data_IF_382320815232
#
_entry.id   IF_382320815232
#
_cell.length_a   1.000
_cell.length_b   1.000
_cell.length_c   1.000
_cell.angle_alpha   90.00
_cell.angle_beta   90.00
_cell.angle_gamma   90.00
#
_symmetry.space_group_name_H-M   'P 1'
#
loop_
_entity.id
_entity.type
_entity.pdbx_description
1 polymer ?
#
# COMPACT_ATOMS: atom_id res chain seq x y z
N UNK A 1 1.23 48.18 3.69
CA UNK A 1 1.41 46.69 3.37
C UNK A 1 -0.05 46.29 2.59
N UNK A 2 -0.46 46.41 1.30
CA UNK A 2 -1.44 46.03 0.84
C UNK A 2 -1.77 44.73 0.63
N UNK A 3 -3.47 44.52 0.23
CA UNK A 3 -3.78 43.15 0.12
C UNK A 3 -3.32 41.65 -0.62
N UNK A 4 -1.94 42.49 -0.91
CA UNK A 4 -0.89 40.76 -1.73
C UNK A 4 -0.13 40.21 -0.86
N UNK A 5 -0.16 40.86 0.56
CA UNK A 5 0.46 40.10 1.63
C UNK A 5 -0.16 39.71 2.57
N UNK A 6 -1.39 39.86 2.69
CA UNK A 6 -2.48 38.94 3.52
C UNK A 6 -2.32 38.00 3.85
N UNK A 7 -1.87 37.01 3.46
CA UNK A 7 -1.44 35.56 3.63
C UNK A 7 -0.12 35.34 4.62
N UNK A 8 0.64 36.16 4.12
CA UNK A 8 1.78 35.99 5.02
C UNK A 8 1.86 36.06 6.92
N UNK A 9 2.41 34.88 7.44
CA UNK A 9 2.31 34.96 8.59
C UNK A 9 3.40 35.51 9.33
N UNK A 10 3.38 35.57 10.64
CA UNK A 10 4.17 37.04 10.99
C UNK A 10 6.36 36.54 10.85
N UNK A 11 6.43 35.39 10.78
CA UNK A 11 8.39 35.17 10.11
C UNK A 11 7.83 36.19 9.13
N UNK A 12 7.36 35.59 8.01
CA UNK A 12 7.43 35.61 6.68
C UNK A 12 7.30 37.85 6.62
N UNK A 13 6.08 38.02 7.44
CA UNK A 13 6.12 39.49 7.33
C UNK A 13 7.31 40.44 8.13
N UNK A 14 8.21 39.67 9.29
CA UNK A 14 9.25 40.18 9.36
C UNK A 14 10.55 39.86 8.77
N UNK A 15 10.61 39.18 7.80
CA UNK A 15 11.72 39.36 6.46
C UNK A 15 11.20 40.50 5.82
N UNK A 16 9.76 40.81 5.28
CA UNK A 16 9.96 41.56 4.45
C UNK A 16 9.80 43.00 5.17
N UNK A 17 9.87 43.55 6.22
CA UNK A 17 9.89 44.16 7.22
C UNK A 17 11.65 44.66 7.37
N UNK A 18 12.34 43.50 7.18
CA UNK A 18 13.68 43.54 7.45
C UNK A 18 14.39 43.90 5.82
N UNK A 19 13.35 43.22 4.81
CA UNK A 19 13.96 43.99 3.07
C UNK A 19 13.72 45.30 2.94
N UNK A 20 12.26 46.06 3.66
CA UNK A 20 12.12 47.81 3.75
C UNK A 20 13.07 48.27 4.81
N UNK A 21 14.31 47.54 5.16
CA UNK A 21 15.16 48.73 6.11
C UNK A 21 14.25 48.50 7.39
N UNK A 22 13.76 48.02 8.37
CA UNK A 22 13.19 48.37 9.42
C UNK A 22 13.88 46.87 10.38
N UNK A 23 14.55 47.81 11.62
CA UNK A 23 15.24 46.91 12.03
C UNK A 23 14.20 46.10 13.29
N UNK A 24 13.38 45.44 13.08
CA UNK A 24 12.32 44.72 13.77
C UNK A 24 12.33 43.45 14.23
N UNK A 25 12.34 42.48 15.36
CA UNK A 25 12.36 41.18 15.51
C UNK A 25 11.19 40.46 15.64
N UNK A 26 11.14 39.49 15.22
CA UNK A 26 9.77 38.65 15.10
C UNK A 26 9.01 38.94 16.07
N UNK A 27 9.16 38.40 17.34
CA UNK A 27 8.24 38.24 18.74
C UNK A 27 7.79 39.84 18.77
N UNK A 28 8.24 41.00 18.46
CA UNK A 28 7.13 42.30 18.49
C UNK A 28 6.26 42.32 16.92
N UNK A 29 7.17 41.76 15.64
CA UNK A 29 6.09 41.49 14.67
C UNK A 29 4.82 41.00 15.13
N UNK A 30 5.36 39.58 15.71
CA UNK A 30 3.61 38.58 15.92
C UNK A 30 2.70 39.32 17.52
N UNK A 31 3.35 40.38 17.88
CA UNK A 31 2.63 41.10 18.84
C UNK A 31 1.84 42.05 18.58
N UNK A 32 2.43 42.91 16.97
CA UNK A 32 2.05 44.57 16.27
C UNK A 32 0.60 43.08 15.18
N UNK A 33 0.84 42.08 14.80
CA UNK A 33 0.33 41.10 14.21
C UNK A 33 -1.30 40.76 14.72
N UNK A 34 -0.92 40.33 16.39
CA UNK A 34 -1.76 39.59 17.38
C UNK A 34 -3.17 41.10 16.97
N UNK A 35 -2.41 42.34 18.25
CA UNK A 35 -3.65 43.15 18.46
C UNK A 35 -4.61 43.27 17.32
N UNK A 36 -4.14 44.15 16.01
CA UNK A 36 -5.59 43.63 15.31
C UNK A 36 -6.08 42.71 14.31
N UNK A 37 -5.82 41.55 14.81
CA UNK A 37 -6.24 39.87 14.72
C UNK A 37 -5.60 39.93 13.19
N UNK A 38 -4.53 39.88 12.74
CA UNK A 38 -3.94 39.66 11.58
C UNK A 38 -3.25 38.62 11.34
N UNK A 39 -3.06 38.05 12.81
CA UNK A 39 -2.47 36.40 12.33
C UNK A 39 -3.18 35.29 11.62
N UNK A 40 -2.56 34.83 11.01
CA UNK A 40 -3.28 33.57 10.44
C UNK A 40 -4.16 32.85 11.31
N UNK A 41 -5.10 32.77 11.47
CA UNK A 41 -5.54 31.47 12.34
C UNK A 41 -5.58 30.14 11.18
N UNK A 42 -4.34 29.60 12.03
CA UNK A 42 -4.39 28.12 12.06
C UNK A 42 -5.48 27.40 12.16
N UNK A 43 -6.30 26.51 11.27
CA UNK A 43 -7.31 25.98 11.09
C UNK A 43 -6.31 24.45 11.65
N UNK A 44 -6.53 24.23 13.09
CA UNK A 44 -5.53 23.15 13.66
C UNK A 44 -6.97 22.38 13.38
N UNK A 45 -7.11 21.23 12.28
CA UNK A 45 -7.47 20.24 11.74
C UNK A 45 -7.89 19.71 12.48
N UNK A 46 -8.40 19.14 13.83
CA UNK A 46 -8.90 18.60 14.91
C UNK A 46 -8.44 17.14 14.00
N UNK A 47 -7.25 16.30 14.53
CA UNK A 47 -7.18 15.38 13.91
C UNK A 47 -7.51 14.20 14.62
N UNK A 48 -8.72 13.30 14.26
CA UNK A 48 -9.22 12.58 14.90
C UNK A 48 -8.81 11.67 15.79
N UNK A 49 -8.84 11.94 17.15
CA UNK A 49 -8.17 11.30 18.22
C UNK A 49 -6.48 10.73 18.36
N UNK A 50 -5.95 10.77 19.25
CA UNK A 50 -4.39 10.29 19.47
C UNK A 50 -4.12 9.51 18.33
N UNK A 51 -2.70 9.44 17.75
CA UNK A 51 -2.31 8.32 16.81
C UNK A 51 -1.78 7.36 17.77
N UNK A 52 -2.02 6.23 17.19
CA UNK A 52 -1.30 4.60 18.24
C UNK A 52 -0.01 4.70 17.46
N UNK A 53 1.13 4.84 18.07
CA UNK A 53 2.75 4.46 17.56
C UNK A 53 2.82 2.88 17.97
N UNK A 54 3.56 2.53 17.19
CA UNK A 54 4.10 1.16 17.49
C UNK A 54 4.78 0.50 18.32
N UNK A 55 4.19 -0.38 19.33
CA UNK A 55 4.79 -0.68 20.91
C UNK A 55 5.90 -1.24 20.40
N UNK A 56 5.84 -2.20 19.62
CA UNK A 56 7.20 -3.26 19.23
C UNK A 56 7.25 -3.05 18.00
N UNK A 57 8.77 -3.21 17.43
CA UNK A 57 9.90 -3.41 16.23
C UNK A 57 9.23 -4.25 15.57
N UNK A 58 9.37 -5.27 15.67
CA UNK A 58 8.79 -6.78 14.97
C UNK A 58 7.61 -6.98 15.42
N UNK A 59 6.29 -7.03 14.28
CA UNK A 59 5.39 -7.72 14.20
C UNK A 59 5.60 -9.18 14.55
N UNK A 60 4.79 -9.58 15.37
CA UNK A 60 4.30 -11.37 15.68
C UNK A 60 3.31 -11.80 15.26
N UNK A 61 2.88 -11.83 13.88
CA UNK A 61 1.55 -11.70 13.31
C UNK A 61 1.33 -13.38 13.91
N UNK A 62 0.06 -14.20 14.07
CA UNK A 62 0.01 -15.35 14.64
C UNK A 62 -1.11 -16.08 13.56
N UNK A 63 -1.80 -15.31 12.74
CA UNK A 63 -2.31 -15.70 11.57
C UNK A 63 -2.52 -14.70 10.63
N UNK A 64 -3.02 -15.41 9.10
CA UNK A 64 -3.38 -14.37 8.28
C UNK A 64 -4.51 -13.55 8.69
N UNK A 65 -3.89 -12.58 7.74
CA UNK A 65 -4.62 -11.06 7.76
C UNK A 65 -4.64 -10.14 9.31
N UNK A 66 -4.22 -10.86 10.25
CA UNK A 66 -3.66 -10.21 11.32
C UNK A 66 -3.15 -9.16 11.68
N UNK A 67 -1.86 -8.69 10.54
CA UNK A 67 -1.21 -7.81 10.54
C UNK A 67 -0.74 -7.94 8.74
N UNK A 68 -1.46 -6.47 8.81
CA UNK A 68 -0.63 -6.03 7.37
C UNK A 68 -0.23 -4.68 7.52
N UNK A 69 0.73 -4.37 6.72
CA UNK A 69 1.89 -3.42 6.16
C UNK A 69 1.52 -2.73 4.70
N UNK A 70 1.42 -1.34 5.24
CA UNK A 70 0.75 -0.40 3.55
C UNK A 70 1.78 0.61 3.47
N UNK A 71 2.32 0.74 2.18
CA UNK A 71 3.61 1.47 1.73
C UNK A 71 3.11 2.04 0.57
N UNK A 72 3.65 3.30 0.50
CA UNK A 72 3.83 3.99 -1.16
C UNK A 72 5.80 3.58 -1.20
N UNK A 73 5.48 2.97 -2.69
CA UNK A 73 6.71 3.08 -3.84
C UNK A 73 7.03 4.18 -4.69
N UNK A 74 7.93 4.53 -4.69
CA UNK A 74 7.98 5.40 -6.35
C UNK A 74 8.26 4.36 -7.22
N UNK A 75 7.95 4.34 -8.17
CA UNK A 75 8.30 3.88 -9.46
C UNK A 75 8.64 4.45 -10.59
N UNK A 76 9.77 4.63 -11.62
CA UNK A 76 10.02 5.40 -12.54
C UNK A 76 9.70 5.44 -13.25
N UNK A 77 8.96 5.96 -14.79
CA UNK A 77 8.52 5.64 -15.77
C UNK A 77 9.74 6.61 -16.83
N UNK A 78 10.44 5.61 -17.34
CA UNK A 78 11.86 5.97 -17.98
C UNK A 78 11.21 6.67 -19.34
N UNK A 79 10.30 6.14 -20.20
CA UNK A 79 10.19 7.10 -21.33
C UNK A 79 9.49 9.21 -20.83
N UNK A 80 8.26 8.79 -19.72
CA UNK A 80 7.96 10.06 -19.31
C UNK A 80 8.56 10.85 -18.59
N UNK A 81 10.09 10.15 -18.21
CA UNK A 81 11.19 10.98 -17.34
C UNK A 81 10.38 11.50 -15.86
N UNK A 82 9.67 10.34 -15.23
CA UNK A 82 8.87 11.18 -14.18
C UNK A 82 8.50 9.85 -13.10
N UNK A 83 7.86 9.91 -11.62
CA UNK A 83 7.75 8.88 -11.06
C UNK A 83 5.89 8.74 -10.82
N UNK A 84 5.64 7.35 -10.58
CA UNK A 84 4.43 7.25 -10.44
C UNK A 84 4.80 6.20 -9.12
N UNK A 85 3.71 6.34 -8.51
CA UNK A 85 3.22 6.11 -6.97
C UNK A 85 2.74 4.56 -6.86
N UNK A 86 3.29 3.81 -6.16
CA UNK A 86 2.75 1.90 -5.85
C UNK A 86 2.48 1.96 -4.52
N UNK A 87 1.35 2.04 -4.39
CA UNK A 87 0.37 1.67 -3.36
C UNK A 87 0.53 0.38 -3.02
N UNK A 88 1.15 -0.45 -1.89
CA UNK A 88 0.97 -1.89 -1.42
C UNK A 88 0.25 -2.20 0.14
N UNK A 89 -0.24 -3.25 -0.27
CA UNK A 89 -1.01 -3.51 1.18
C UNK A 89 -0.77 -4.93 1.14
N UNK A 90 -0.19 -5.26 2.04
CA UNK A 90 0.62 -6.89 2.34
C UNK A 90 0.58 -7.40 3.48
N UNK A 91 0.10 -8.36 3.60
CA UNK A 91 -0.28 -9.81 4.99
C UNK A 91 1.35 -9.90 5.15
N UNK A 92 1.84 -9.82 6.96
CA UNK A 92 2.51 -10.30 7.44
C UNK A 92 2.96 -11.78 7.42
N UNK A 93 1.93 -12.38 8.02
CA UNK A 93 2.26 -13.88 8.38
C UNK A 93 1.89 -14.60 6.79
N UNK A 94 1.37 -14.93 6.06
CA UNK A 94 1.33 -14.92 4.39
C UNK A 94 1.79 -14.24 4.08
N UNK A 95 2.45 -13.25 3.66
CA UNK A 95 3.34 -12.73 2.82
C UNK A 95 2.94 -12.32 1.43
N UNK A 96 1.68 -12.34 1.53
CA UNK A 96 0.58 -12.10 0.39
C UNK A 96 0.82 -11.30 0.04
N UNK A 97 1.12 -10.32 -0.86
CA UNK A 97 0.46 -9.39 -1.51
C UNK A 97 -0.92 -9.43 -1.91
N UNK A 98 -1.60 -8.09 -0.43
CA UNK A 98 -3.21 -8.73 -0.83
C UNK A 98 -3.37 -7.29 -1.36
N UNK A 99 -3.20 -6.56 -1.82
CA UNK A 99 -3.60 -5.52 -3.14
C UNK A 99 -2.12 -4.47 -3.72
N UNK A 100 -2.40 -3.65 -4.36
CA UNK A 100 -1.70 -2.49 -4.82
C UNK A 100 -2.51 -1.74 -6.22
N UNK A 101 -2.03 -0.30 -5.79
CA UNK A 101 -2.25 0.69 -7.10
C UNK A 101 -1.32 1.65 -7.34
N UNK A 102 -1.26 1.71 -8.51
CA UNK A 102 0.01 2.28 -9.39
C UNK A 102 -1.00 3.74 -10.05
N UNK A 103 -0.18 5.07 -9.48
CA UNK A 103 -1.03 6.36 -10.10
C UNK A 103 0.25 7.14 -10.00
N UNK A 104 -0.09 8.28 -10.71
CA UNK A 104 0.97 9.49 -10.71
C UNK A 104 0.87 10.15 -9.41
N UNK A 105 -0.40 10.35 -8.61
CA UNK A 105 -0.54 10.71 -7.47
C UNK A 105 -1.45 9.43 -6.47
N UNK A 106 -0.92 9.37 -5.39
CA UNK A 106 -1.87 8.33 -4.76
C UNK A 106 -2.56 9.57 -3.32
N UNK A 107 -4.01 9.44 -3.29
CA UNK A 107 -4.47 10.60 -2.60
C UNK A 107 -5.31 9.48 -1.52
N UNK A 108 -6.07 9.87 -0.66
CA UNK A 108 -6.83 9.80 1.02
C UNK A 108 -7.91 8.34 0.42
N UNK A 109 -8.48 9.17 -1.33
CA UNK A 109 -9.33 8.02 -1.73
C UNK A 109 -9.40 7.13 -2.25
N UNK A 110 -7.52 6.90 -2.74
CA UNK A 110 -6.97 6.04 -2.99
C UNK A 110 -6.52 4.69 -2.10
N UNK A 111 -6.45 5.17 -1.24
CA UNK A 111 -6.00 4.41 -0.03
C UNK A 111 -7.86 3.66 0.33
N UNK A 112 -8.51 4.42 0.32
CA UNK A 112 -9.65 3.97 1.03
C UNK A 112 -10.70 2.94 -0.20
N UNK A 113 -10.35 3.24 -1.35
CA UNK A 113 -10.77 2.48 -2.66
C UNK A 113 -9.98 1.08 -2.72
N UNK A 114 -8.71 1.17 -2.48
CA UNK A 114 -7.57 0.22 -2.05
C UNK A 114 -8.36 -0.75 -0.60
N UNK A 115 -8.23 -0.59 0.11
CA UNK A 115 -9.15 -1.17 1.37
C UNK A 115 -10.36 -1.59 1.50
N UNK A 116 -11.25 -0.75 0.81
CA UNK A 116 -13.14 -1.55 0.29
C UNK A 116 -12.67 -1.96 -0.58
N UNK A 117 -12.11 -2.06 -1.76
CA UNK A 117 -11.80 -3.25 -2.04
C UNK A 117 -11.47 -4.50 -1.72
N UNK A 118 -10.53 -4.59 -0.94
CA UNK A 118 -9.95 -5.93 -0.56
C UNK A 118 -10.51 -6.63 0.60
N UNK A 119 -11.11 -5.30 1.38
CA UNK A 119 -11.68 -6.06 2.64
C UNK A 119 -13.17 -6.32 2.52
N UNK A 120 -13.93 -6.31 1.14
CA UNK A 120 -15.20 -6.36 1.26
C UNK A 120 -15.71 -7.44 1.20
N UNK A 121 -16.63 -7.93 2.44
CA UNK A 121 -17.30 -9.31 2.73
C UNK A 121 -16.08 -10.35 3.74
N UNK A 122 -14.94 -9.45 4.71
CA UNK A 122 -14.32 -9.82 5.55
C UNK A 122 -14.15 -9.47 6.41
N UNK A 123 -14.32 -10.70 7.60
CA UNK A 123 -14.12 -9.89 8.88
C UNK A 123 -13.18 -9.02 9.20
N UNK A 124 -12.95 -7.75 9.41
CA UNK A 124 -11.76 -6.59 9.84
C UNK A 124 -11.84 -6.88 11.23
N UNK A 125 -12.37 -7.32 12.26
CA UNK A 125 -12.13 -7.66 13.39
C UNK A 125 -10.89 -8.05 13.97
N UNK A 126 -10.43 -7.02 14.26
CA UNK A 126 -8.82 -7.31 15.20
C UNK A 126 -7.81 -7.15 13.92
N UNK A 127 -8.15 -6.78 12.53
CA UNK A 127 -7.17 -6.35 12.00
C UNK A 127 -6.30 -5.11 12.12
N UNK A 128 -4.76 -5.12 12.46
CA UNK A 128 -4.10 -4.42 12.93
C UNK A 128 -3.24 -3.99 11.09
N UNK A 129 -3.40 -2.57 10.98
CA UNK A 129 -2.93 -1.85 9.84
C UNK A 129 -1.57 -0.94 10.03
N UNK A 130 -0.29 -1.52 9.61
CA UNK A 130 1.17 -0.82 10.45
C UNK A 130 1.45 0.16 8.48
N UNK A 131 1.53 1.12 8.94
CA UNK A 131 2.19 2.73 7.50
C UNK A 131 2.94 3.30 8.31
N UNK A 132 3.55 4.21 7.60
CA UNK A 132 4.59 5.16 7.99
C UNK A 132 3.46 6.51 8.42
N UNK A 133 3.85 8.13 8.28
CA UNK A 133 3.41 8.77 8.76
C UNK A 133 2.58 9.86 7.36
N UNK A 134 3.08 9.45 6.17
CA UNK A 134 2.47 9.67 5.18
C UNK A 134 0.96 10.70 4.96
N UNK A 135 1.14 11.50 4.47
CA UNK A 135 0.11 12.50 4.59
C UNK A 135 -1.06 12.19 3.93
N UNK A 136 -1.24 11.22 3.45
CA UNK A 136 -2.47 10.13 2.70
C UNK A 136 -2.81 9.15 3.92
N UNK A 137 -2.32 8.40 4.15
CA UNK A 137 -2.18 7.78 5.62
C UNK A 137 -3.13 8.38 7.44
N UNK A 138 -2.28 9.61 7.15
CA UNK A 138 -2.89 10.43 8.35
C UNK A 138 -4.21 10.99 7.84
N UNK A 139 -4.64 11.16 6.98
CA UNK A 139 -6.08 11.79 6.29
C UNK A 139 -7.15 11.53 7.11
N UNK A 140 -8.03 12.22 7.83
CA UNK A 140 -9.24 12.10 8.91
C UNK A 140 -9.92 11.30 7.97
N UNK A 141 -10.23 11.14 7.00
CA UNK A 141 -11.42 10.39 6.16
C UNK A 141 -10.62 8.79 6.34
N UNK A 142 -9.21 8.43 5.82
CA UNK A 142 -8.73 6.84 5.92
C UNK A 142 -8.81 6.92 7.59
N UNK A 143 -8.51 7.50 8.41
CA UNK A 143 -8.63 7.14 10.05
C UNK A 143 -10.27 6.87 10.59
N UNK A 144 -11.32 7.45 9.71
CA UNK A 144 -12.14 7.58 10.00
C UNK A 144 -12.54 6.11 9.36
N UNK A 145 -12.49 5.48 8.15
CA UNK A 145 -12.66 4.87 7.42
C UNK A 145 -12.00 3.42 8.42
N UNK A 146 -10.94 3.60 8.91
CA UNK A 146 -10.40 2.23 9.45
C UNK A 146 -11.50 2.29 10.50
N UNK A 147 -11.48 2.86 11.44
CA UNK A 147 -12.26 3.22 12.99
C UNK A 147 -13.51 2.63 12.74
N UNK A 148 -14.25 2.65 11.61
CA UNK A 148 -15.61 2.62 11.43
C UNK A 148 -15.76 0.81 10.50
N UNK A 149 -14.56 0.35 10.26
CA UNK A 149 -14.17 -0.97 10.30
C UNK A 149 -13.69 -1.94 11.08
N UNK A 150 -13.70 -1.41 12.43
CA UNK A 150 -12.86 -1.84 13.34
C UNK A 150 -11.63 -2.23 12.94
N UNK A 151 -10.87 -1.97 12.54
CA UNK A 151 -9.54 -1.75 12.32
C UNK A 151 -8.68 -0.55 12.93
N UNK A 152 -7.77 -1.49 13.38
CA UNK A 152 -6.42 -0.52 14.42
C UNK A 152 -5.47 -0.27 13.54
N UNK A 153 -5.19 1.47 13.28
CA UNK A 153 -4.00 1.42 12.94
C UNK A 153 -2.86 1.96 13.51
N UNK A 154 -1.94 1.53 13.30
CA UNK A 154 -0.19 1.61 14.07
C UNK A 154 0.70 2.50 12.69
N UNK A 155 0.88 3.75 13.59
CA UNK A 155 1.90 4.70 12.44
C UNK A 155 3.82 4.31 13.31
N UNK A 156 4.45 3.86 12.38
CA UNK A 156 5.90 4.18 12.51
C UNK A 156 6.08 5.41 13.50
N UNK A 157 7.30 5.19 14.24
CA UNK A 157 8.23 6.53 14.49
C UNK A 157 8.89 6.77 13.18
N UNK A 158 9.20 7.76 13.74
CA UNK A 158 9.33 8.74 12.82
C UNK A 158 11.15 8.64 12.74
N UNK A 159 11.89 8.41 11.50
CA UNK A 159 13.53 7.81 11.19
C UNK A 159 13.44 6.58 12.08
N UNK A 160 12.46 5.96 12.20
CA UNK A 160 12.82 4.16 12.31
C UNK A 160 12.32 3.28 11.48
N UNK A 161 13.30 3.18 10.63
CA UNK A 161 12.60 2.25 9.19
C UNK A 161 12.81 0.97 9.70
N UNK A 162 13.27 0.45 10.28
CA UNK A 162 13.15 -0.65 11.34
C UNK A 162 11.74 -1.66 11.57
N UNK A 163 10.64 -0.62 12.04
CA UNK A 163 9.85 -0.62 12.22
C UNK A 163 8.59 -0.89 10.91
N UNK A 164 9.21 -0.67 9.92
CA UNK A 164 8.59 -0.97 8.61
C UNK A 164 9.30 -1.96 7.65
N UNK A 165 10.50 -3.04 8.11
CA UNK A 165 10.98 -3.78 7.39
C UNK A 165 10.33 -5.05 6.90
N UNK A 166 9.23 -5.13 7.55
CA UNK A 166 8.36 -6.26 6.27
C UNK A 166 7.86 -5.32 5.05
N UNK A 167 7.69 -4.27 4.78
CA UNK A 167 7.45 -4.03 3.39
C UNK A 167 8.38 -3.44 3.07
N UNK A 168 9.51 -2.93 3.48
CA UNK A 168 11.06 -2.48 2.85
C UNK A 168 11.35 -4.42 2.13
N UNK A 169 11.28 -4.90 2.93
CA UNK A 169 11.83 -6.70 2.09
C UNK A 169 11.14 -6.91 1.34
N UNK A 170 9.76 -6.86 1.48
CA UNK A 170 8.69 -6.71 -0.11
C UNK A 170 9.57 -5.48 -1.37
N UNK A 171 9.54 -4.52 -1.00
CA UNK A 171 9.82 -3.07 -1.92
C UNK A 171 11.79 -3.84 -2.31
N UNK A 172 12.40 -4.02 -1.62
CA UNK A 172 13.65 -5.10 -1.82
C UNK A 172 13.52 -5.92 -3.09
N UNK A 173 12.44 -7.32 -2.88
CA UNK A 173 12.18 -7.89 -3.88
C UNK A 173 11.77 -7.25 -5.36
N UNK A 174 10.84 -6.50 -5.04
CA UNK A 174 10.42 -5.62 -5.92
C UNK A 174 11.17 -5.22 -6.52
N UNK A 175 12.28 -4.20 -6.15
CA UNK A 175 13.29 -3.55 -7.01
C UNK A 175 14.14 -4.30 -7.76
N UNK A 176 14.42 -5.17 -7.17
CA UNK A 176 15.89 -6.04 -7.90
C UNK A 176 15.03 -7.36 -8.66
N UNK A 177 13.95 -7.58 -8.41
CA UNK A 177 13.20 -8.73 -9.55
C UNK A 177 12.14 -7.95 -10.30
N UNK A 178 12.08 -6.71 -10.57
CA UNK A 178 10.99 -6.37 -11.90
C UNK A 178 12.19 -4.65 -12.10
N UNK A 179 11.94 -4.21 -10.92
CA UNK A 179 11.99 -2.35 -11.37
C UNK A 179 13.30 -2.10 -12.14
N UNK A 180 14.38 -2.55 -11.33
CA UNK A 180 15.94 -3.02 -11.85
C UNK A 180 16.42 -3.34 -13.04
N UNK A 181 15.36 -4.20 -13.45
CA UNK A 181 15.36 -4.93 -14.73
C UNK A 181 14.51 -4.70 -15.85
N UNK A 182 13.22 -3.67 -15.70
CA UNK A 182 12.42 -3.62 -16.60
C UNK A 182 12.75 -1.96 -16.90
N UNK A 183 12.28 -1.62 -18.33
CA UNK A 183 11.88 -0.23 -18.78
C UNK A 183 10.69 0.03 -19.21
N UNK A 184 10.77 1.22 -18.10
CA UNK A 184 8.56 1.60 -18.54
C UNK A 184 8.68 2.30 -19.14
N UNK A 185 7.94 2.38 -20.63
CA UNK A 185 7.59 3.18 -21.49
C UNK A 185 6.35 3.88 -21.19
N UNK A 186 5.73 3.96 -20.66
CA UNK A 186 4.37 4.23 -19.87
C UNK A 186 3.82 3.61 -18.60
N UNK A 187 2.72 4.55 -17.80
CA UNK A 187 2.42 4.12 -16.78
C UNK A 187 1.35 2.66 -16.92
N UNK A 188 0.91 2.87 -18.08
CA UNK A 188 0.14 1.75 -18.58
C UNK A 188 0.83 0.03 -18.63
N UNK A 189 2.09 0.04 -19.05
CA UNK A 189 3.05 -1.08 -19.08
C UNK A 189 3.60 -1.41 -18.09
N UNK A 190 3.66 -0.10 -17.05
CA UNK A 190 4.15 -0.40 -15.67
C UNK A 190 2.90 -1.32 -15.05
N UNK A 191 2.01 -0.90 -15.15
CA UNK A 191 0.70 -1.21 -14.41
C UNK A 191 0.70 -3.16 -15.08
N UNK A 192 0.85 -3.19 -16.10
CA UNK A 192 0.98 -4.54 -16.78
C UNK A 192 1.78 -5.92 -16.09
N UNK A 193 2.76 -4.72 -16.06
CA UNK A 193 4.22 -5.50 -15.51
C UNK A 193 4.14 -5.90 -14.62
N UNK A 194 3.74 -4.93 -13.17
CA UNK A 194 3.38 -5.43 -12.06
C UNK A 194 2.48 -5.85 -11.56
N UNK A 195 1.48 -6.15 -12.50
CA UNK A 195 0.47 -6.59 -12.43
C UNK A 195 0.22 -8.53 -12.39
N UNK A 196 1.52 -8.89 -13.84
CA UNK A 196 1.96 -10.39 -13.86
C UNK A 196 2.99 -10.55 -12.40
N UNK A 197 3.79 -9.42 -12.40
CA UNK A 197 4.89 -9.67 -10.96
C UNK A 197 4.14 -10.33 -9.82
N UNK A 198 3.27 -9.23 -9.34
CA UNK A 198 2.21 -9.95 -8.23
C UNK A 198 1.44 -11.09 -8.65
N UNK A 199 1.11 -11.30 -9.49
CA UNK A 199 0.69 -13.04 -9.69
C UNK A 199 2.12 -13.64 -9.56
N UNK A 200 2.75 -13.94 -10.24
CA UNK A 200 4.03 -14.43 -10.14
C UNK A 200 4.85 -14.64 -8.57
N UNK A 201 4.11 -13.37 -7.81
CA UNK A 201 4.67 -13.67 -6.40
C UNK A 201 4.22 -14.01 -5.57
N UNK A 202 2.63 -13.75 -5.86
CA UNK A 202 1.63 -14.25 -4.67
C UNK A 202 1.35 -16.36 -5.39
N UNK A 203 1.70 -16.60 -6.09
CA UNK A 203 1.21 -17.80 -6.61
C UNK A 203 2.02 -18.80 -7.12
N UNK A 204 3.56 -17.90 -7.28
CA UNK A 204 4.39 -18.65 -7.74
C UNK A 204 5.97 -18.84 -7.09
N UNK A 205 6.29 -17.68 -6.57
CA UNK A 205 7.75 -17.35 -6.14
C UNK A 205 7.38 -18.46 -4.58
N UNK A 206 8.45 -18.84 -4.51
CA UNK A 206 8.77 -19.75 -3.52
C UNK A 206 9.24 -18.91 -2.12
N UNK A 207 9.01 -19.20 -0.91
CA UNK A 207 9.69 -18.38 0.60
C UNK A 207 9.98 -19.54 1.30
N UNK A 208 11.30 -19.26 1.89
CA UNK A 208 11.77 -20.31 2.94
C UNK A 208 11.22 -19.99 4.26
N UNK A 209 10.86 -19.01 4.84
CA UNK A 209 10.24 -18.59 5.57
C UNK A 209 8.63 -19.35 5.75
N UNK A 210 8.28 -19.60 4.38
CA UNK A 210 6.68 -20.29 4.31
C UNK A 210 6.83 -21.57 4.16
N UNK A 211 7.96 -22.37 4.51
CA UNK A 211 8.40 -23.75 4.60
C UNK A 211 8.35 -23.93 2.59
N UNK A 212 8.75 -23.14 1.99
CA UNK A 212 9.10 -23.47 0.53
C UNK A 212 7.80 -23.21 -0.16
N UNK A 213 6.88 -23.06 0.48
CA UNK A 213 5.33 -22.75 -0.83
C UNK A 213 5.26 -21.28 -1.04
N UNK A 214 4.24 -20.97 -1.54
CA UNK A 214 3.79 -19.31 -2.51
C UNK A 214 2.93 -19.11 -1.10
N UNK A 215 2.95 -17.54 -0.80
CA UNK A 215 2.21 -17.00 -0.30
C UNK A 215 0.99 -17.41 -0.23
N UNK A 216 0.45 -17.93 -1.72
CA UNK A 216 -1.48 -17.95 -1.85
C UNK A 216 -1.14 -19.73 -1.33
N UNK A 217 -0.14 -20.73 -1.38
CA UNK A 217 -0.74 -21.52 -1.25
C UNK A 217 -0.79 -22.09 0.36
N UNK A 218 0.62 -21.02 1.26
CA UNK A 218 0.52 -20.60 2.34
C UNK A 218 -0.99 -20.11 2.85
N UNK A 219 -1.31 -19.27 2.70
CA UNK A 219 -2.70 -18.58 2.80
C UNK A 219 -3.81 -19.28 2.53
N UNK A 220 -3.88 -20.18 1.68
CA UNK A 220 -4.77 -20.98 1.45
C UNK A 220 -5.04 -21.97 2.33
N UNK A 221 -3.73 -22.64 3.28
CA UNK A 221 -3.75 -23.55 4.67
C UNK A 221 -5.27 -23.15 5.57
N UNK A 222 -4.82 -21.93 5.47
CA UNK A 222 -6.01 -21.09 7.33
C UNK A 222 -6.98 -20.49 6.37
N UNK A 223 -7.00 -19.94 4.99
CA UNK A 223 -8.64 -18.92 4.64
C UNK A 223 -8.45 -19.34 2.99
N UNK A 224 -9.32 -20.56 3.12
CA UNK A 224 -9.02 -21.37 2.05
C UNK A 224 -10.34 -20.23 0.90
N UNK A 225 -11.18 -19.98 1.71
CA UNK A 225 -12.58 -19.28 1.02
C UNK A 225 -11.69 -17.73 0.42
N UNK A 226 -11.21 -17.14 1.75
CA UNK A 226 -10.23 -15.64 0.68
C UNK A 226 -9.30 -15.86 0.22
N UNK A 227 -8.77 -17.38 -0.04
CA UNK A 227 -7.63 -17.14 -1.28
C UNK A 227 -8.25 -17.25 -2.45
N UNK A 228 -9.42 -18.26 -2.79
CA UNK A 228 -10.07 -18.66 -4.06
C UNK A 228 -10.64 -17.50 -4.28
N UNK A 229 -11.83 -16.96 -3.31
CA UNK A 229 -12.71 -15.59 -3.68
C UNK A 229 -11.88 -14.37 -4.53
N UNK A 230 -10.56 -13.98 -3.60
CA UNK A 230 -9.99 -13.11 -3.74
C UNK A 230 -8.56 -13.28 -4.78
N UNK A 231 -8.60 -13.86 -5.89
CA UNK A 231 -7.72 -14.45 -6.43
C UNK A 231 -6.89 -12.93 -7.12
N UNK A 232 -7.83 -11.42 -7.55
CA UNK A 232 -7.43 -10.22 -8.27
C UNK A 232 -8.15 -9.40 -8.07
N UNK A 233 -8.91 -9.35 -6.78
CA UNK A 233 -9.09 -8.16 -5.89
C UNK A 233 -8.93 -6.86 -5.83
N UNK A 234 -7.86 -6.95 -6.96
CA UNK A 234 -6.68 -6.10 -6.19
C UNK A 234 -6.14 -4.76 -6.84
N UNK A 235 -6.53 -4.51 -7.84
CA UNK A 235 -6.39 -3.85 -8.25
C UNK A 235 -7.72 -3.25 -9.67
N UNK A 236 -8.21 -2.07 -9.89
CA UNK A 236 -9.54 -1.75 -10.78
C UNK A 236 -8.51 -2.31 -12.35
N UNK A 237 -7.37 -2.10 -12.53
CA UNK A 237 -6.78 -2.51 -13.48
C UNK A 237 -6.57 -3.72 -13.91
N UNK A 238 -6.62 -4.89 -12.87
CA UNK A 238 -6.81 -6.43 -13.04
C UNK A 238 -7.61 -6.65 -13.76
N UNK A 239 -9.02 -6.15 -13.07
CA UNK A 239 -10.27 -6.82 -13.77
C UNK A 239 -10.18 -6.55 -15.31
N UNK A 240 -9.47 -5.35 -15.76
CA UNK A 240 -9.52 -4.25 -17.42
C UNK A 240 -8.56 -5.53 -18.19
N UNK A 241 -7.04 -5.67 -17.18
CA UNK A 241 -5.74 -6.04 -17.29
C UNK A 241 -5.72 -7.52 -17.77
N UNK A 242 -6.60 -8.68 -17.02
CA UNK A 242 -6.87 -10.15 -16.79
C UNK A 242 -7.32 -10.11 -18.37
N UNK A 243 -8.30 -9.14 -18.75
CA UNK A 243 -9.37 -9.34 -20.26
C UNK A 243 -8.52 -8.67 -21.30
N UNK A 244 -7.34 -8.30 -20.84
CA UNK A 244 -6.52 -7.71 -22.20
C UNK A 244 -5.12 -8.46 -22.35
N UNK A 245 -4.78 -9.05 -20.86
CA UNK A 245 -2.96 -9.04 -20.42
C UNK A 245 -3.14 -10.27 -20.64
N UNK A 246 -4.16 -11.59 -20.60
CA UNK A 246 -4.11 -12.72 -20.24
C UNK A 246 -3.87 -13.35 -22.29
N UNK A 247 -2.39 -12.14 -22.58
CA UNK A 247 -1.82 -12.98 -24.26
C UNK A 247 -1.05 -14.25 -24.07
N UNK A 248 -1.12 -14.90 -24.78
CA UNK A 248 -0.89 -16.18 -24.56
C UNK A 248 -0.07 -16.96 -23.55
N UNK A 249 0.69 -16.04 -22.73
CA UNK A 249 1.56 -16.79 -21.57
C UNK A 249 1.19 -16.42 -20.37
N UNK A 250 0.40 -15.99 -20.08
CA UNK A 250 -0.35 -16.07 -18.50
C UNK A 250 -1.18 -17.09 -18.80
N UNK A 251 -2.65 -17.11 -19.66
CA UNK A 251 -3.43 -17.49 -20.16
C UNK A 251 -3.03 -19.28 -19.92
N UNK A 252 -1.22 -20.08 -20.07
CA UNK A 252 -0.89 -20.82 -20.46
C UNK A 252 -0.19 -21.66 -19.01
N UNK A 253 -0.27 -20.39 -18.47
CA UNK A 253 0.01 -20.83 -16.95
C UNK A 253 -1.12 -20.94 -16.16
N UNK A 254 -2.33 -20.82 -16.11
CA UNK A 254 -3.75 -21.13 -15.74
C UNK A 254 -3.89 -22.10 -16.17
N UNK A 255 -3.76 -22.55 -17.62
CA UNK A 255 -4.56 -23.79 -18.04
C UNK A 255 -3.56 -24.37 -18.06
N UNK A 256 -1.96 -24.43 -17.62
CA UNK A 256 -1.30 -25.20 -17.37
C UNK A 256 -1.40 -26.04 -15.96
N UNK A 257 -1.93 -25.21 -15.01
CA UNK A 257 -2.11 -25.39 -13.58
C UNK A 257 -3.59 -26.20 -13.68
N UNK A 258 -4.28 -25.80 -14.57
CA UNK A 258 -5.86 -26.57 -14.72
C UNK A 258 -5.87 -28.02 -15.32
N UNK A 259 -4.91 -28.06 -16.38
CA UNK A 259 -4.13 -29.33 -16.90
C UNK A 259 -3.73 -30.17 -16.31
N UNK A 260 -2.54 -29.63 -15.01
CA UNK A 260 -2.07 -30.23 -13.75
C UNK A 260 -3.07 -31.00 -12.67
N UNK A 261 -3.80 -29.96 -12.95
CA UNK A 261 -5.12 -30.59 -11.52
C UNK A 261 -6.02 -31.72 -12.40
N UNK A 262 -6.24 -31.38 -13.46
CA UNK A 262 -6.90 -32.49 -14.24
C UNK A 262 -6.26 -33.61 -14.38
N UNK A 263 -5.16 -33.59 -15.07
CA UNK A 263 -3.84 -35.14 -14.44
C UNK A 263 -3.91 -35.49 -12.93
N UNK A 264 -3.52 -34.74 -12.25
CA UNK A 264 -3.66 -35.28 -11.27
C UNK A 264 -4.65 -36.28 -10.32
N UNK A 265 -6.00 -35.29 -11.00
CA UNK A 265 -7.32 -36.33 -10.76
C UNK A 265 -7.48 -37.22 -11.85
N UNK A 266 -6.81 -37.67 -12.94
CA UNK A 266 -7.42 -38.51 -14.05
C UNK A 266 -6.24 -39.79 -13.12
N UNK A 267 -5.02 -39.71 -12.69
CA UNK A 267 -4.07 -40.75 -12.17
C UNK A 267 -4.28 -41.16 -11.09
N UNK A 268 -5.32 -40.38 -10.00
CA UNK A 268 -5.73 -40.96 -8.69
C UNK A 268 -6.91 -41.44 -9.24
N UNK A 269 -7.77 -41.61 -10.60
CA UNK A 269 -8.89 -42.39 -10.73
C UNK A 269 -8.26 -43.04 -11.47
N UNK A 270 -7.14 -43.41 -12.00
CA UNK A 270 -6.97 -44.88 -12.52
C UNK A 270 -6.29 -45.71 -11.68
N UNK A 271 -5.37 -44.94 -10.56
CA UNK A 271 -4.81 -45.76 -9.49
C UNK A 271 -5.69 -46.45 -8.60
N UNK A 272 -7.36 -45.48 -8.52
CA UNK A 272 -8.44 -46.84 -7.56
C UNK A 272 -9.05 -47.86 -8.50
N UNK A 273 -9.08 -47.34 -9.91
CA UNK A 273 -9.34 -48.71 -10.28
C UNK A 273 -8.44 -49.76 -10.38
N UNK A 274 -7.31 -49.52 -10.38
CA UNK A 274 -6.35 -51.06 -10.35
C UNK A 274 -6.45 -51.57 -9.19
N UNK A 275 -6.84 -50.71 -8.10
CA UNK A 275 -7.13 -51.33 -6.36
C UNK A 275 -8.06 -52.08 -6.32
N UNK A 276 -9.10 -52.00 -7.51
CA UNK A 276 -10.49 -52.91 -7.00
C UNK A 276 -10.81 -53.85 -7.86
N UNK A 277 -9.69 -54.60 -8.99
CA UNK A 277 -9.59 -55.67 -9.72
C UNK A 277 -7.89 -56.51 -8.87
#
# INVERSE_FOLDING_TARGET
>A
LGSDLDFYGYEKMTWELHDLDYIINKKKVYRLMREPNLLLIQQRVSTTGKRQFVQFRCIDAKAPLEYLVMDIKYVHIDHEKRFAYLLTLRDVYSRFAVGHTLKYSIRKSDVILLLDGILRGVSTKGIIIRNDNGSQFCARNVRKYLVENDITQEFTHIATPQENSYIEAWHSSLERELLKRTWFDSIYRAREKLAVYYLIYNYRRKHRSLKRKSPYLYLKTFLPDFADKHPFAFSDSLSRVASVAMGPGVATCLALDKARKETETFVTSENQKVLLN
#
